data_IF_029868468774
#
_entry.id   IF_029868468774
#
_cell.length_a   1.000
_cell.length_b   1.000
_cell.length_c   1.000
_cell.angle_alpha   90.00
_cell.angle_beta   90.00
_cell.angle_gamma   90.00
#
_symmetry.space_group_name_H-M   'P 1'
#
loop_
_entity.id
_entity.type
_entity.pdbx_description
1 polymer ?
#
# COMPACT_ATOMS: atom_id res chain seq x y z
N UNK A 1 -59.43 -21.41 53.77
CA UNK A 1 -57.92 -20.51 53.26
C UNK A 1 -58.00 -19.86 52.54
N UNK A 2 -57.91 -18.12 52.14
CA UNK A 2 -58.53 -17.93 51.01
C UNK A 2 -57.35 -17.70 50.11
N UNK A 3 -56.93 -18.07 48.75
CA UNK A 3 -55.82 -17.59 47.97
C UNK A 3 -55.79 -16.55 47.42
N UNK A 4 -54.80 -15.47 47.61
CA UNK A 4 -54.35 -14.03 47.39
C UNK A 4 -54.51 -14.25 45.69
N UNK A 5 -54.94 -13.64 44.93
CA UNK A 5 -54.94 -12.96 43.56
C UNK A 5 -53.41 -12.59 43.12
N UNK A 6 -52.56 -12.76 41.94
CA UNK A 6 -51.47 -12.02 41.77
C UNK A 6 -51.77 -10.69 40.96
N UNK A 7 -50.74 -10.13 41.53
CA UNK A 7 -51.01 -8.51 41.54
C UNK A 7 -50.63 -7.95 39.89
N UNK A 8 -50.96 -6.91 39.38
CA UNK A 8 -50.86 -5.94 38.23
C UNK A 8 -49.81 -5.50 38.19
N UNK A 9 -48.85 -6.07 36.97
CA UNK A 9 -47.83 -4.36 36.29
C UNK A 9 -46.78 -4.42 36.98
N UNK A 10 -45.80 -4.67 35.42
CA UNK A 10 -44.91 -3.78 35.29
C UNK A 10 -44.42 -3.81 33.60
N UNK A 11 -44.86 -3.37 33.06
CA UNK A 11 -44.36 -3.30 31.22
C UNK A 11 -42.44 -3.13 31.83
N UNK A 12 -41.91 -3.79 31.54
CA UNK A 12 -40.41 -3.45 31.52
C UNK A 12 -40.29 -2.87 30.25
N UNK A 13 -40.31 -1.19 30.15
CA UNK A 13 -40.09 -0.23 29.31
C UNK A 13 -38.39 -0.71 28.86
N UNK A 14 -38.36 -1.42 28.02
CA UNK A 14 -36.63 -1.21 27.51
C UNK A 14 -36.00 -0.09 26.99
N UNK A 15 -35.86 0.97 28.11
CA UNK A 15 -34.87 2.21 27.68
C UNK A 15 -33.69 1.37 26.59
N UNK A 16 -34.16 1.73 25.28
CA UNK A 16 -32.94 1.75 24.62
C UNK A 16 -32.53 3.13 24.29
N UNK A 17 -31.12 2.57 25.21
CA UNK A 17 -29.92 3.60 25.50
C UNK A 17 -29.38 3.80 23.88
N UNK A 18 -29.51 4.92 23.51
CA UNK A 18 -29.27 5.11 21.94
C UNK A 18 -27.68 5.73 22.63
N UNK A 19 -26.82 4.34 21.95
CA UNK A 19 -25.35 4.25 22.09
C UNK A 19 -25.67 5.39 21.20
N UNK A 20 -24.70 6.74 21.92
CA UNK A 20 -24.39 7.64 21.15
C UNK A 20 -22.88 7.12 20.70
N UNK A 21 -22.80 7.05 18.58
CA UNK A 21 -21.47 6.65 18.00
C UNK A 21 -20.47 7.52 17.96
N UNK A 22 -19.59 6.68 18.65
CA UNK A 22 -18.11 7.26 18.74
C UNK A 22 -17.74 8.25 17.36
N UNK A 23 -17.28 9.55 17.62
CA UNK A 23 -17.25 10.33 16.74
C UNK A 23 -16.19 9.92 15.78
N UNK A 24 -15.29 9.71 16.39
CA UNK A 24 -14.75 8.87 15.19
C UNK A 24 -14.94 8.05 13.72
N UNK A 25 -16.14 7.18 13.99
CA UNK A 25 -16.79 6.38 13.62
C UNK A 25 -18.22 7.36 12.64
N UNK A 26 -18.89 8.84 12.82
CA UNK A 26 -19.58 9.60 12.39
C UNK A 26 -18.63 10.51 11.74
N UNK A 27 -17.26 10.40 12.05
CA UNK A 27 -16.98 11.50 10.96
C UNK A 27 -16.13 10.83 9.66
N UNK A 28 -15.36 9.09 10.06
CA UNK A 28 -15.02 8.39 9.26
C UNK A 28 -16.11 8.14 8.23
N UNK A 29 -17.64 8.07 8.65
CA UNK A 29 -18.94 7.02 7.80
C UNK A 29 -19.19 8.24 6.71
N UNK A 30 -18.73 9.97 7.25
CA UNK A 30 -19.32 11.01 6.28
C UNK A 30 -18.43 10.95 5.07
N UNK A 31 -16.82 11.13 5.72
CA UNK A 31 -15.48 10.70 4.50
C UNK A 31 -15.71 9.37 4.05
N UNK A 32 -16.37 8.31 4.33
CA UNK A 32 -16.25 7.23 3.22
C UNK A 32 -17.47 6.96 2.40
N UNK A 33 -18.46 7.95 2.54
CA UNK A 33 -19.36 8.07 1.57
C UNK A 33 -19.25 9.71 0.98
N UNK A 34 -17.80 10.24 0.98
CA UNK A 34 -17.53 10.86 0.06
C UNK A 34 -17.41 10.61 -0.97
N UNK A 35 -17.02 11.32 -2.46
CA UNK A 35 -16.37 11.22 -3.40
C UNK A 35 -15.01 10.84 -3.29
N UNK A 36 -14.07 11.39 -2.62
CA UNK A 36 -12.79 11.67 -2.10
C UNK A 36 -12.58 10.13 -2.14
N UNK A 37 -13.16 9.17 -1.13
CA UNK A 37 -13.12 7.91 -0.29
C UNK A 37 -13.30 7.11 -1.66
N UNK A 38 -14.32 7.14 -2.69
CA UNK A 38 -14.53 6.26 -3.94
C UNK A 38 -13.19 6.76 -4.88
N UNK A 39 -12.55 7.63 -5.08
CA UNK A 39 -11.88 7.93 -5.72
C UNK A 39 -10.20 7.32 -5.07
N UNK A 40 -9.97 7.39 -3.70
CA UNK A 40 -9.06 6.72 -3.03
C UNK A 40 -9.19 4.91 -3.17
N UNK A 41 -10.42 4.72 -3.21
CA UNK A 41 -10.97 3.09 -3.44
C UNK A 41 -10.61 2.57 -4.83
N UNK A 42 -11.10 3.78 -5.49
CA UNK A 42 -10.31 3.31 -7.23
C UNK A 42 -8.99 3.71 -7.48
N UNK A 43 -8.55 4.14 -6.91
CA UNK A 43 -7.07 3.91 -6.80
C UNK A 43 -6.46 2.94 -6.66
N UNK A 44 -6.50 2.56 -5.29
CA UNK A 44 -6.30 0.97 -4.53
C UNK A 44 -7.02 0.21 -5.69
N UNK A 45 -7.73 -0.19 -5.59
CA UNK A 45 -8.83 -1.72 -6.69
C UNK A 45 -8.34 -1.43 -8.26
N UNK A 46 -8.06 -0.10 -8.38
CA UNK A 46 -7.23 -0.10 -10.10
C UNK A 46 -6.31 -0.58 -10.49
N UNK A 47 -5.32 -1.14 -9.31
CA UNK A 47 -4.22 -1.76 -9.56
C UNK A 47 -4.44 -3.59 -9.68
N UNK A 48 -3.87 -3.31 -10.52
CA UNK A 48 -3.90 -5.20 -11.41
C UNK A 48 -3.78 -5.98 -10.64
N UNK A 49 -5.24 -6.98 -10.13
CA UNK A 49 -5.26 -8.13 -9.83
C UNK A 49 -5.53 -8.13 -8.41
N UNK A 50 -6.18 -7.05 -7.90
CA UNK A 50 -6.97 -6.87 -6.28
C UNK A 50 -8.51 -7.67 -5.94
N UNK A 51 -8.90 -7.89 -7.64
CA UNK A 51 -10.55 -8.44 -7.89
C UNK A 51 -11.31 -7.71 -7.04
N UNK A 52 -10.97 -6.81 -6.47
CA UNK A 52 -11.97 -5.75 -5.06
C UNK A 52 -12.57 -5.06 -6.02
N UNK A 53 -14.07 -4.56 -6.25
CA UNK A 53 -14.79 -3.94 -6.23
C UNK A 53 -14.56 -2.39 -5.56
N UNK A 54 -14.53 -1.14 -5.48
CA UNK A 54 -14.27 -0.06 -5.06
C UNK A 54 -15.28 -0.22 -3.62
N UNK A 55 -16.68 -0.17 -3.82
CA UNK A 55 -17.76 -0.37 -2.83
C UNK A 55 -17.07 -1.81 -1.83
N UNK A 56 -16.19 -2.66 -2.05
CA UNK A 56 -16.21 -3.90 -1.13
C UNK A 56 -14.81 -2.98 -0.06
N UNK A 57 -13.93 -2.41 -1.05
CA UNK A 57 -12.93 -1.78 -0.40
C UNK A 57 -13.26 -0.81 0.79
N UNK A 58 -14.61 0.07 0.59
CA UNK A 58 -15.06 1.23 1.55
C UNK A 58 -15.87 0.11 2.06
N UNK A 59 -16.76 -1.32 2.19
CA UNK A 59 -17.46 -1.52 2.92
C UNK A 59 -16.25 -2.34 4.05
N UNK A 60 -15.01 -2.57 3.55
CA UNK A 60 -14.34 -3.50 4.69
C UNK A 60 -13.21 -2.57 5.81
N UNK A 61 -13.12 -1.74 4.69
CA UNK A 61 -12.94 -0.20 5.37
C UNK A 61 -13.44 -0.14 7.06
N UNK A 62 -14.77 0.21 6.83
CA UNK A 62 -15.79 0.29 7.09
C UNK A 62 -16.11 -0.69 8.77
N UNK A 63 -15.96 -1.65 8.33
CA UNK A 63 -15.77 -2.80 9.33
C UNK A 63 -14.42 -3.38 10.29
N UNK A 64 -13.59 -2.73 9.36
CA UNK A 64 -12.39 -2.68 10.30
C UNK A 64 -12.01 -1.38 11.11
N UNK A 65 -12.92 -0.28 10.83
CA UNK A 65 -12.77 1.28 11.87
C UNK A 65 -13.59 0.78 12.94
N UNK A 66 -15.25 0.08 12.57
CA UNK A 66 -16.09 -0.43 13.30
C UNK A 66 -15.72 -1.06 14.85
N UNK A 67 -14.61 -2.78 14.14
CA UNK A 67 -13.87 -3.35 14.56
C UNK A 67 -12.84 -3.10 15.99
N UNK A 68 -12.05 -1.54 15.22
CA UNK A 68 -11.19 -1.19 16.08
C UNK A 68 -11.67 -0.19 17.58
N UNK A 69 -13.02 0.46 17.23
CA UNK A 69 -13.58 0.83 18.08
C UNK A 69 -14.23 0.77 18.89
N UNK A 70 -14.53 -0.46 18.37
CA UNK A 70 -15.38 -1.30 19.99
C UNK A 70 -14.23 -2.25 20.72
N UNK A 71 -12.92 -2.25 20.26
CA UNK A 71 -11.83 -2.62 20.55
C UNK A 71 -11.56 -1.58 21.62
N UNK A 72 -11.59 -0.68 21.15
CA UNK A 72 -11.01 0.86 21.87
C UNK A 72 -11.90 2.00 22.18
N UNK A 73 -12.69 1.64 23.05
CA UNK A 73 -14.22 2.83 23.14
C UNK A 73 -13.25 4.10 23.37
N UNK A 74 -12.42 4.30 24.52
CA UNK A 74 -11.65 5.38 24.31
C UNK A 74 -10.68 6.00 23.55
N UNK A 75 -10.76 5.40 22.50
CA UNK A 75 -9.61 5.86 21.29
C UNK A 75 -9.53 7.56 20.90
N UNK A 76 -8.47 8.21 21.19
CA UNK A 76 -8.46 9.38 20.56
C UNK A 76 -8.79 9.76 18.91
N UNK A 77 -9.46 10.45 18.82
CA UNK A 77 -9.82 10.74 17.42
C UNK A 77 -8.77 11.40 16.67
N UNK A 78 -8.20 11.35 15.70
CA UNK A 78 -7.11 11.66 14.74
C UNK A 78 -7.64 13.19 14.29
N UNK A 79 -6.18 13.88 14.37
CA UNK A 79 -6.37 15.15 13.90
C UNK A 79 -6.98 15.47 12.49
N UNK A 80 -6.72 14.36 11.64
CA UNK A 80 -7.39 13.84 10.55
C UNK A 80 -7.85 12.69 10.36
N UNK A 81 -9.38 12.47 10.23
CA UNK A 81 -10.23 11.46 10.22
C UNK A 81 -10.17 10.85 8.76
N UNK A 82 -10.27 11.50 7.98
CA UNK A 82 -9.85 11.56 6.55
C UNK A 82 -8.71 10.63 6.15
N UNK A 83 -7.30 11.07 6.37
CA UNK A 83 -6.23 10.87 6.31
C UNK A 83 -6.23 9.38 7.01
N UNK A 84 -6.79 9.32 8.50
CA UNK A 84 -6.68 7.99 9.01
C UNK A 84 -7.45 7.27 8.06
N UNK A 85 -8.85 7.65 7.91
CA UNK A 85 -9.35 6.22 7.02
C UNK A 85 -8.90 6.03 5.12
N UNK A 86 -7.82 6.66 5.32
CA UNK A 86 -7.35 6.53 3.72
C UNK A 86 -6.33 5.21 4.06
N UNK A 87 -5.80 5.58 5.22
CA UNK A 87 -4.29 5.10 5.10
C UNK A 87 -5.00 3.22 5.88
N UNK A 88 -6.45 3.32 6.60
CA UNK A 88 -6.98 2.06 6.90
C UNK A 88 -7.50 1.36 5.64
N UNK A 89 -7.92 2.55 4.21
CA UNK A 89 -8.31 1.74 3.37
C UNK A 89 -7.16 0.93 2.70
N UNK A 90 -5.81 1.59 2.46
CA UNK A 90 -4.68 1.69 1.75
C UNK A 90 -4.57 -0.06 2.62
N UNK A 91 -4.52 -0.31 4.15
CA UNK A 91 -3.57 -1.54 4.97
C UNK A 91 -4.77 -2.57 4.18
N UNK A 92 -6.39 -2.42 4.30
CA UNK A 92 -7.15 -2.73 3.44
C UNK A 92 -6.69 -3.73 2.35
N UNK A 93 -6.40 -2.95 1.43
CA UNK A 93 -5.95 -3.26 0.09
C UNK A 93 -4.91 -4.09 0.14
N UNK A 94 -3.58 -3.33 0.78
CA UNK A 94 -2.63 -4.40 1.04
C UNK A 94 -2.48 -5.61 1.70
N UNK A 95 -3.75 -5.60 2.74
CA UNK A 95 -4.26 -7.36 2.92
C UNK A 95 -4.68 -8.46 2.70
N UNK A 96 -5.35 -7.84 1.15
CA UNK A 96 -6.00 -8.87 0.09
C UNK A 96 -4.84 -8.96 -0.93
N UNK A 97 -4.30 -7.66 -1.07
CA UNK A 97 -3.28 -8.65 -2.08
C UNK A 97 -1.82 -9.50 -1.31
N UNK A 98 -1.80 -9.34 -0.29
CA UNK A 98 -1.01 -10.30 0.59
C UNK A 98 -1.78 -11.89 0.69
N UNK A 99 -3.41 -11.80 0.59
CA UNK A 99 -3.84 -13.03 0.77
C UNK A 99 -4.30 -13.58 -0.58
N UNK A 100 -3.97 -13.07 -2.15
CA UNK A 100 -4.54 -13.15 -2.92
C UNK A 100 -3.86 -14.57 -3.28
N UNK A 101 -4.44 -15.60 -3.91
CA UNK A 101 -4.16 -16.82 -4.43
C UNK A 101 -2.93 -16.80 -5.20
N UNK A 102 -2.81 -16.02 -6.42
CA UNK A 102 -2.11 -15.14 -7.23
C UNK A 102 -0.46 -15.40 -6.15
N UNK A 103 -0.39 -15.24 -5.10
CA UNK A 103 0.85 -14.95 -4.16
C UNK A 103 0.76 -16.91 -3.83
N UNK A 104 0.30 -17.29 -3.79
CA UNK A 104 0.18 -19.02 -3.43
C UNK A 104 0.29 -19.89 -4.44
N UNK A 105 0.49 -19.69 -5.65
CA UNK A 105 0.68 -20.08 -6.77
C UNK A 105 2.80 -20.69 -6.97
N UNK A 106 2.58 -21.33 -5.85
CA UNK A 106 4.30 -21.88 -5.99
C UNK A 106 4.17 -22.27 -7.61
N UNK A 107 5.52 -21.91 -8.17
CA UNK A 107 5.58 -22.42 -9.24
C UNK A 107 6.06 -24.09 -9.12
N UNK A 108 4.84 -24.63 -9.86
CA UNK A 108 5.30 -25.56 -10.15
C UNK A 108 6.56 -26.07 -11.21
N UNK A 109 7.24 -27.01 -10.80
CA UNK A 109 9.09 -26.88 -11.70
C UNK A 109 8.56 -28.37 -12.90
N UNK A 110 7.11 -28.71 -12.58
CA UNK A 110 7.16 -29.80 -13.68
C UNK A 110 6.13 -29.48 -15.13
N UNK A 111 5.64 -27.95 -14.75
CA UNK A 111 4.74 -27.66 -15.90
C UNK A 111 5.51 -28.18 -17.15
N UNK A 112 5.57 -28.74 -18.24
CA UNK A 112 6.31 -28.62 -19.76
C UNK A 112 5.15 -27.99 -20.71
N UNK A 113 5.55 -27.37 -21.29
CA UNK A 113 4.84 -26.19 -21.94
C UNK A 113 4.37 -27.38 -23.24
N UNK A 114 3.09 -27.57 -23.51
CA UNK A 114 2.21 -28.30 -24.49
C UNK A 114 2.50 -26.96 -25.87
N UNK A 115 2.28 -27.15 -27.06
CA UNK A 115 2.05 -26.22 -27.94
C UNK A 115 0.68 -26.15 -28.68
N UNK A 116 0.06 -24.96 -27.71
CA UNK A 116 -0.81 -24.81 -27.91
C UNK A 116 -0.99 -22.95 -28.55
N UNK A 117 -1.82 -23.16 -30.02
CA UNK A 117 -1.90 -21.90 -30.94
C UNK A 117 -1.90 -21.21 -30.40
N UNK A 118 -1.60 -19.77 -30.86
CA UNK A 118 -1.77 -18.14 -29.84
C UNK A 118 -3.37 -17.99 -29.48
N UNK A 119 -3.86 -17.83 -28.13
CA UNK A 119 -5.11 -17.70 -27.69
C UNK A 119 -4.50 -16.34 -27.85
N UNK A 120 -5.90 -15.44 -28.36
CA UNK A 120 -6.45 -14.00 -28.25
C UNK A 120 -6.04 -13.83 -26.68
N UNK A 121 -4.92 -12.48 -26.16
CA UNK A 121 -4.40 -12.83 -25.44
C UNK A 121 -5.71 -11.64 -24.35
N UNK A 122 -6.76 -12.57 -23.86
CA UNK A 122 -7.57 -11.84 -22.64
C UNK A 122 -6.58 -11.39 -21.74
N UNK A 123 -7.11 -10.27 -21.19
CA UNK A 123 -6.19 -9.60 -20.09
C UNK A 123 -6.73 -10.21 -18.72
N UNK A 124 -6.15 -11.53 -18.51
CA UNK A 124 -6.16 -11.77 -17.06
C UNK A 124 -5.08 -12.44 -16.58
N UNK A 125 -4.38 -11.50 -15.57
CA UNK A 125 -3.61 -11.44 -15.00
C UNK A 125 -2.41 -10.20 -15.09
N UNK A 126 -2.63 -9.48 -14.04
CA UNK A 126 -1.44 -8.27 -14.08
C UNK A 126 0.04 -8.75 -13.72
N UNK A 127 0.78 -8.29 -14.75
CA UNK A 127 1.77 -7.96 -15.31
C UNK A 127 3.00 -7.94 -13.75
N UNK A 128 4.11 -8.66 -13.51
CA UNK A 128 4.85 -8.38 -12.33
C UNK A 128 5.09 -7.06 -11.89
N UNK A 129 5.28 -6.55 -13.19
CA UNK A 129 5.29 -5.51 -13.13
C UNK A 129 4.25 -4.24 -12.70
N UNK A 130 3.42 -4.78 -12.91
CA UNK A 130 1.98 -3.88 -11.96
C UNK A 130 2.06 -4.29 -10.71
N UNK A 131 1.65 -5.39 -10.47
CA UNK A 131 1.89 -5.42 -8.81
C UNK A 131 2.98 -4.99 -7.88
N UNK A 132 4.31 -5.06 -8.50
CA UNK A 132 5.35 -4.64 -8.24
C UNK A 132 5.20 -3.25 -7.64
N UNK A 133 4.46 -1.93 -9.01
CA UNK A 133 4.46 -0.48 -8.75
C UNK A 133 2.92 -0.34 -8.31
N UNK A 134 1.82 -0.97 -7.99
CA UNK A 134 1.02 -1.45 -7.07
C UNK A 134 1.20 -1.44 -5.72
N UNK A 135 2.17 -2.02 -5.21
CA UNK A 135 2.90 -2.05 -3.92
C UNK A 135 3.85 -0.87 -3.84
N UNK A 136 4.47 -0.44 -4.57
CA UNK A 136 5.09 0.62 -4.07
C UNK A 136 3.70 1.97 -3.98
N UNK A 137 3.27 2.19 -4.97
CA UNK A 137 2.72 3.70 -4.70
C UNK A 137 1.32 3.32 -3.91
N UNK A 138 1.35 1.98 -2.97
CA UNK A 138 0.34 1.76 -2.12
C UNK A 138 1.46 1.37 -0.68
N UNK A 139 2.53 1.92 -0.81
CA UNK A 139 3.16 1.36 0.59
C UNK A 139 3.53 2.64 1.46
N UNK A 140 3.51 4.22 1.15
CA UNK A 140 2.76 5.09 1.84
C UNK A 140 4.30 5.65 2.46
N UNK A 141 5.36 5.33 1.87
CA UNK A 141 6.46 6.31 1.99
C UNK A 141 6.42 7.97 1.35
N UNK A 142 7.41 8.18 1.76
CA UNK A 142 7.15 9.98 0.78
C UNK A 142 7.16 9.84 -0.62
N UNK A 143 6.94 10.99 -1.50
CA UNK A 143 6.31 10.81 -2.65
C UNK A 143 7.36 10.51 -3.53
N UNK A 144 8.59 11.06 -2.79
CA UNK A 144 10.52 10.89 -3.71
C UNK A 144 10.57 9.88 -3.36
N UNK A 145 10.56 8.70 -2.41
CA UNK A 145 11.01 7.58 -2.17
C UNK A 145 10.04 6.65 -2.77
N UNK A 146 8.95 6.74 -2.76
CA UNK A 146 8.35 6.33 -4.38
C UNK A 146 8.57 6.35 -5.53
N UNK A 147 8.73 7.46 -6.36
CA UNK A 147 9.01 8.00 -7.28
C UNK A 147 10.82 7.68 -7.78
N UNK A 148 11.49 7.57 -6.87
CA UNK A 148 12.98 6.83 -6.91
C UNK A 148 12.93 4.90 -6.68
N UNK A 149 12.04 4.75 -6.11
CA UNK A 149 11.51 3.05 -6.07
C UNK A 149 11.05 2.83 -7.67
N UNK A 150 9.89 3.80 -8.20
CA UNK A 150 9.26 2.94 -9.63
C UNK A 150 10.57 3.88 -10.79
N UNK A 151 11.44 4.75 -10.45
CA UNK A 151 12.29 4.63 -11.28
C UNK A 151 13.50 3.43 -11.28
N UNK A 152 13.69 2.76 -10.30
CA UNK A 152 14.83 1.85 -10.03
C UNK A 152 13.84 0.86 -10.70
N UNK A 153 12.94 0.46 -10.58
CA UNK A 153 12.68 -0.77 -10.90
C UNK A 153 12.48 -1.00 -12.48
N UNK A 154 12.14 0.41 -13.07
CA UNK A 154 11.70 0.24 -14.49
C UNK A 154 13.39 0.52 -14.60
N UNK A 155 14.04 0.68 -14.73
CA UNK A 155 15.84 0.87 -14.70
C UNK A 155 16.32 -0.84 -15.07
N UNK A 156 16.04 -1.40 -13.76
CA UNK A 156 16.42 -2.75 -13.07
C UNK A 156 15.50 -3.74 -14.44
N UNK A 157 14.83 -3.33 -14.62
CA UNK A 157 13.68 -4.59 -16.10
C UNK A 157 14.44 -3.69 -17.11
N UNK A 158 14.79 -2.92 -17.54
CA UNK A 158 15.19 -2.04 -18.80
C UNK A 158 17.15 -1.79 -18.30
N UNK A 159 17.67 -3.10 -18.62
CA UNK A 159 19.32 -2.86 -18.58
C UNK A 159 20.27 -2.44 -19.53
N UNK A 160 19.17 -1.94 -21.06
CA UNK A 160 19.70 -1.55 -22.18
C UNK A 160 19.41 -0.44 -22.04
N UNK A 161 18.94 0.58 -21.36
CA UNK A 161 18.94 1.66 -21.76
C UNK A 161 20.65 2.77 -21.00
N UNK A 162 19.96 3.39 -21.61
CA UNK A 162 21.40 4.27 -21.56
C UNK A 162 21.42 5.06 -20.66
N UNK A 163 21.88 4.97 -19.85
CA UNK A 163 22.15 6.17 -18.04
C UNK A 163 23.45 7.08 -18.37
N UNK A 164 24.18 7.06 -19.69
CA UNK A 164 25.85 7.75 -20.03
C UNK A 164 25.35 9.52 -19.53
N UNK A 165 24.15 9.91 -19.77
CA UNK A 165 23.69 11.35 -19.04
C UNK A 165 23.80 11.55 -17.55
N UNK A 166 23.35 10.32 -16.52
CA UNK A 166 22.79 10.23 -15.76
C UNK A 166 24.00 10.13 -14.62
N UNK A 167 23.65 10.78 -13.31
CA UNK A 167 24.89 10.55 -12.37
C UNK A 167 25.01 9.11 -12.23
N UNK A 168 26.32 9.05 -12.06
CA UNK A 168 26.45 7.32 -11.76
C UNK A 168 27.88 7.65 -10.61
N UNK A 169 28.17 6.80 -9.20
CA UNK A 169 28.93 6.78 -8.74
C UNK A 169 30.72 6.51 -9.08
N UNK A 170 31.64 7.07 -8.75
CA UNK A 170 32.79 7.44 -9.53
C UNK A 170 33.53 6.01 -9.47
N UNK A 171 33.55 5.39 -8.56
CA UNK A 171 34.20 3.77 -8.12
C UNK A 171 33.64 3.32 -7.31
N UNK A 172 33.63 1.98 -7.40
CA UNK A 172 33.19 0.59 -6.23
C UNK A 172 31.71 0.26 -5.59
N UNK A 173 30.83 0.97 -6.41
CA UNK A 173 29.49 0.70 -6.12
C UNK A 173 28.66 -0.52 -6.72
N UNK A 174 28.17 -1.86 -6.40
CA UNK A 174 27.62 -2.65 -6.50
C UNK A 174 26.84 -2.30 -7.79
N UNK A 175 26.73 -2.99 -8.64
CA UNK A 175 25.54 -2.65 -10.15
C UNK A 175 24.36 -2.15 -9.59
N UNK A 176 23.41 -3.19 -8.64
CA UNK A 176 22.23 -2.46 -8.04
C UNK A 176 22.31 -1.25 -7.49
N UNK A 177 23.65 -0.68 -6.66
CA UNK A 177 23.93 0.54 -5.61
C UNK A 177 24.18 1.21 -6.69
N UNK A 178 24.61 1.14 -8.10
CA UNK A 178 24.87 1.92 -8.63
C UNK A 178 23.56 2.96 -9.72
N UNK A 179 22.59 1.90 -10.02
CA UNK A 179 21.02 1.91 -10.49
C UNK A 179 20.37 2.91 -9.45
N UNK A 180 21.00 3.10 -8.13
CA UNK A 180 19.69 3.59 -7.55
C UNK A 180 20.23 5.60 -7.54
N UNK A 181 21.11 5.62 -7.86
CA UNK A 181 21.64 7.15 -8.26
C UNK A 181 21.31 7.97 -9.59
N UNK A 182 21.01 7.14 -10.83
CA UNK A 182 20.11 7.51 -11.62
C UNK A 182 18.70 8.01 -11.20
N UNK A 183 18.10 6.85 -10.48
CA UNK A 183 16.58 6.78 -10.05
C UNK A 183 16.46 7.82 -9.18
N UNK A 184 17.35 8.43 -8.10
CA UNK A 184 16.93 9.72 -7.39
C UNK A 184 17.23 10.55 -8.44
N UNK A 185 17.91 10.64 -9.16
CA UNK A 185 18.16 12.00 -10.14
C UNK A 185 16.55 11.81 -10.92
N UNK A 186 15.56 10.87 -11.14
CA UNK A 186 14.78 11.07 -12.11
C UNK A 186 13.69 11.30 -11.29
N UNK A 187 13.62 10.94 -10.02
CA UNK A 187 12.63 11.13 -9.09
C UNK A 187 13.22 12.54 -8.16
N UNK A 188 13.71 13.41 -9.14
CA UNK A 188 14.53 14.87 -9.00
C UNK A 188 15.01 15.40 -7.53
N UNK A 189 15.61 14.27 -6.33
CA UNK A 189 16.31 14.24 -5.78
C UNK A 189 17.81 14.81 -5.86
N UNK A 190 17.57 15.77 -6.42
CA UNK A 190 19.35 16.47 -6.95
C UNK A 190 20.55 16.73 -5.66
N UNK A 191 19.60 17.38 -4.41
CA UNK A 191 20.14 17.71 -3.85
C UNK A 191 22.06 16.90 -3.40
N UNK A 192 21.12 15.61 -2.97
CA UNK A 192 21.67 14.19 -2.46
C UNK A 192 22.71 13.96 -3.08
N UNK A 193 22.67 14.11 -4.78
CA UNK A 193 23.68 14.13 -5.28
C UNK A 193 25.21 15.34 -5.83
N UNK A 194 26.01 14.69 -6.38
CA UNK A 194 26.95 16.02 -6.73
C UNK A 194 26.88 15.90 -7.93
N UNK A 195 27.04 17.69 -7.69
CA UNK A 195 27.17 18.36 -8.93
C UNK A 195 27.85 17.83 -10.30
N UNK A 196 28.07 17.80 -11.10
CA UNK A 196 29.15 17.71 -12.54
C UNK A 196 30.67 17.80 -11.78
N UNK A 197 30.93 18.74 -11.27
CA UNK A 197 32.16 19.12 -11.26
C UNK A 197 32.48 19.08 -9.55
N UNK A 198 31.73 18.88 -8.04
CA UNK A 198 32.33 18.48 -6.76
C UNK A 198 32.22 17.49 -6.73
N UNK A 199 33.01 17.34 -5.59
CA UNK A 199 33.68 15.80 -4.63
C UNK A 199 32.39 16.33 -3.67
N UNK A 200 32.36 15.19 -2.96
CA UNK A 200 31.28 14.99 -2.54
C UNK A 200 31.16 15.50 -1.05
N UNK A 201 30.56 16.44 -0.54
CA UNK A 201 30.40 16.68 1.22
C UNK A 201 29.96 15.84 1.75
N UNK A 202 30.48 15.51 2.81
CA UNK A 202 30.28 14.30 4.42
C UNK A 202 28.40 14.58 4.35
N UNK A 203 27.73 15.51 4.62
CA UNK A 203 26.57 15.84 4.59
C UNK A 203 25.96 15.49 3.35
N UNK A 204 26.18 15.69 2.18
CA UNK A 204 25.47 15.35 0.89
C UNK A 204 25.49 13.30 0.64
N UNK A 205 26.65 13.17 1.14
CA UNK A 205 27.02 11.57 0.62
C UNK A 205 26.32 11.19 1.98
N UNK A 206 25.92 11.15 3.81
CA UNK A 206 24.86 11.22 4.62
C UNK A 206 23.36 11.39 3.94
N UNK A 207 22.99 12.32 3.31
CA UNK A 207 21.41 12.56 2.71
C UNK A 207 21.84 11.35 1.73
N UNK A 208 22.50 11.56 0.79
CA UNK A 208 21.99 9.93 -0.10
C UNK A 208 22.02 9.03 0.21
N UNK A 209 22.97 8.18 1.36
CA UNK A 209 22.73 7.10 2.00
C UNK A 209 21.21 6.87 3.12
N UNK A 210 20.78 7.79 3.48
CA UNK A 210 19.45 8.08 3.96
C UNK A 210 18.94 7.67 2.73
N UNK A 211 18.26 8.68 1.75
CA UNK A 211 17.53 8.13 0.68
C UNK A 211 17.75 6.86 -0.05
N UNK A 212 18.89 6.14 -0.62
CA UNK A 212 19.01 5.24 -0.84
C UNK A 212 18.65 3.80 0.23
N UNK A 213 18.75 4.31 1.58
CA UNK A 213 18.44 3.15 2.28
C UNK A 213 16.77 3.08 2.45
N UNK A 214 15.97 4.10 2.82
CA UNK A 214 14.52 4.44 2.21
C UNK A 214 14.25 3.63 1.48
N UNK A 215 14.80 3.87 0.04
CA UNK A 215 14.02 3.20 -0.94
C UNK A 215 14.63 1.51 -1.22
N UNK A 216 16.02 1.29 -0.72
CA UNK A 216 15.76 0.11 0.22
C UNK A 216 14.71 -0.24 0.80
N UNK A 217 14.81 0.23 1.57
CA UNK A 217 13.80 -0.31 2.96
C UNK A 217 12.88 -1.09 1.94
N UNK A 218 11.82 0.51 1.03
CA UNK A 218 10.55 -0.04 0.25
C UNK A 218 10.61 -1.02 -0.60
N UNK A 219 12.21 -1.19 -1.43
CA UNK A 219 11.86 -2.24 -2.02
C UNK A 219 11.95 -4.07 -1.40
N UNK A 220 12.56 -3.81 -0.11
CA UNK A 220 12.06 -4.82 0.60
C UNK A 220 11.24 -5.32 1.09
N UNK A 221 10.23 -4.18 1.71
CA UNK A 221 9.13 -4.60 2.20
C UNK A 221 8.16 -5.02 0.68
N UNK A 222 8.46 -4.57 -0.09
CA UNK A 222 7.90 -5.04 -2.09
C UNK A 222 7.88 -6.27 -2.09
N UNK A 223 9.57 -6.83 -2.28
CA UNK A 223 9.69 -7.85 -2.32
C UNK A 223 9.62 -8.76 -1.43
N UNK A 224 9.51 -8.69 0.25
CA UNK A 224 8.56 -9.33 1.05
C UNK A 224 7.00 -9.71 0.87
N UNK A 225 6.28 -8.49 0.20
CA UNK A 225 4.87 -8.70 0.10
C UNK A 225 4.60 -9.54 -1.59
N UNK A 226 5.44 -9.55 -2.06
CA UNK A 226 5.78 -10.75 -3.41
C UNK A 226 5.99 -12.35 -2.48
N UNK A 227 6.46 -12.21 -1.43
CA UNK A 227 7.23 -14.00 -1.59
C UNK A 227 8.57 -14.12 -1.59
N UNK A 228 9.15 -13.40 -2.26
CA UNK A 228 10.68 -12.86 -2.95
C UNK A 228 11.74 -12.35 -1.71
N UNK A 229 12.50 -13.74 -1.36
CA UNK A 229 13.64 -14.41 -0.61
C UNK A 229 14.57 -13.25 -0.73
N UNK A 230 14.45 -12.29 -0.90
CA UNK A 230 15.72 -11.26 -0.78
C UNK A 230 17.02 -11.92 0.05
N UNK A 231 18.10 -12.73 -0.73
CA UNK A 231 19.18 -13.20 -0.15
C UNK A 231 20.33 -12.16 0.52
#
# INVERSE_FOLDING_TARGET
>A
MPIRAPAEGVPLSATSVIEVPHPLLTEAEAWLRSADAYRCARRHSGNADLGLNPDELVAETRDRLWRYVRRNPDAAVPESVAAYCARTMRNVAVDHLRRSPINRRSVDPDRRPEPVAPPLVEPGGGDLGDRVRGLIETSGAEPAVVAAALAYVTLAGHPDVDLGALPAPRAGAHEHDARLWPALWVAGERSCLPGADRLDGVATRRRRSRRMRAVKDLLGDTARALGVRTR
#
